data_IF_680144652215
#
_entry.id   IF_680144652215
#
_cell.length_a   1.000
_cell.length_b   1.000
_cell.length_c   1.000
_cell.angle_alpha   90.00
_cell.angle_beta   90.00
_cell.angle_gamma   90.00
#
_symmetry.space_group_name_H-M   'P 1'
#
loop_
_entity.id
_entity.type
_entity.pdbx_description
1 polymer ?
#
# COMPACT_ATOMS: atom_id res chain seq x y z
N UNK A 1 26.61 -21.40 17.20
CA UNK A 1 25.86 -21.10 16.19
C UNK A 1 25.98 -19.55 15.87
N UNK A 2 26.94 -18.80 15.27
CA UNK A 2 26.87 -16.98 14.99
C UNK A 2 25.84 -16.73 14.58
N UNK A 3 24.87 -15.93 15.30
CA UNK A 3 23.51 -15.51 14.93
C UNK A 3 24.15 -14.37 13.19
N UNK A 4 23.89 -15.41 12.14
CA UNK A 4 24.50 -14.26 10.52
C UNK A 4 23.21 -13.91 10.37
N UNK A 5 22.06 -13.51 10.69
CA UNK A 5 20.78 -12.56 10.29
C UNK A 5 21.45 -11.28 11.03
N UNK A 6 22.51 -10.74 11.78
CA UNK A 6 22.68 -9.48 11.77
C UNK A 6 23.81 -9.44 11.35
N UNK A 7 24.17 -10.27 9.64
CA UNK A 7 25.27 -9.72 9.05
C UNK A 7 24.60 -8.77 7.98
N UNK A 8 25.65 -7.73 7.55
CA UNK A 8 25.14 -6.41 6.55
C UNK A 8 24.86 -6.75 5.43
N UNK A 9 24.98 -8.51 4.90
CA UNK A 9 24.21 -8.78 3.84
C UNK A 9 22.96 -9.46 3.24
N UNK A 10 22.81 -9.83 4.87
CA UNK A 10 21.20 -9.91 5.38
C UNK A 10 19.93 -8.10 5.46
N UNK A 11 20.66 -7.29 5.70
CA UNK A 11 19.87 -6.03 5.56
C UNK A 11 19.83 -5.84 4.49
N UNK A 12 20.77 -5.99 3.21
CA UNK A 12 20.51 -5.17 2.17
C UNK A 12 19.48 -6.07 0.97
N UNK A 13 19.33 -7.46 1.44
CA UNK A 13 18.52 -8.42 0.61
C UNK A 13 17.27 -8.03 1.61
N UNK A 14 16.98 -7.92 2.61
CA UNK A 14 15.63 -7.55 3.19
C UNK A 14 15.04 -5.83 2.45
N UNK A 15 15.94 -4.72 2.15
CA UNK A 15 16.04 -3.62 1.32
C UNK A 15 15.30 -4.04 0.11
N UNK A 16 16.38 -5.32 -0.62
CA UNK A 16 15.78 -5.68 -1.70
C UNK A 16 14.70 -6.36 -2.14
N UNK A 17 14.38 -7.00 -0.76
CA UNK A 17 13.15 -7.65 -0.90
C UNK A 17 11.71 -6.72 -0.85
N UNK A 18 11.90 -5.67 0.46
CA UNK A 18 10.98 -4.77 0.21
C UNK A 18 10.92 -3.83 -0.91
N UNK A 19 11.82 -3.82 -1.88
CA UNK A 19 11.39 -2.39 -3.31
C UNK A 19 10.86 -3.64 -4.08
N UNK A 20 11.29 -5.12 -4.23
CA UNK A 20 9.84 -5.70 -5.34
C UNK A 20 9.45 -5.71 -4.90
N UNK A 21 8.98 -6.41 -3.60
CA UNK A 21 7.32 -6.87 -3.05
C UNK A 21 6.57 -5.66 -3.37
N UNK A 22 7.05 -4.09 -3.00
CA UNK A 22 6.22 -2.94 -2.99
C UNK A 22 5.56 -3.05 -4.41
N UNK A 23 6.52 -2.98 -5.47
CA UNK A 23 6.49 -2.95 -6.92
C UNK A 23 5.70 -3.99 -7.09
N UNK A 24 5.85 -5.16 -6.97
CA UNK A 24 4.78 -6.48 -7.45
C UNK A 24 3.33 -6.20 -6.59
N UNK A 25 3.31 -5.93 -5.06
CA UNK A 25 2.30 -5.73 -4.78
C UNK A 25 1.11 -4.45 -5.55
N UNK A 26 2.30 -3.43 -5.50
CA UNK A 26 1.38 -1.98 -6.59
C UNK A 26 1.31 -2.21 -7.53
N UNK A 27 1.73 -3.09 -8.77
CA UNK A 27 1.87 -3.24 -9.94
C UNK A 27 1.13 -4.22 -10.31
N UNK A 28 1.71 -5.91 -9.78
CA UNK A 28 1.29 -6.96 -10.47
C UNK A 28 -0.43 -7.36 -10.36
N UNK A 29 -0.49 -6.86 -9.41
CA UNK A 29 -2.22 -6.38 -8.99
C UNK A 29 -2.82 -5.94 -9.86
N UNK A 30 -2.24 -4.61 -10.09
CA UNK A 30 -3.32 -3.49 -11.05
C UNK A 30 -2.98 -3.13 -12.21
N UNK A 31 -1.89 -2.88 -12.88
CA UNK A 31 -1.16 -2.40 -14.04
C UNK A 31 -1.08 -3.78 -14.54
N UNK A 32 -0.75 -4.58 -14.35
CA UNK A 32 -0.41 -6.15 -15.10
C UNK A 32 -1.67 -6.33 -15.73
N UNK A 33 -2.77 -6.39 -14.75
CA UNK A 33 -3.82 -6.59 -15.47
C UNK A 33 -4.90 -5.52 -16.28
N UNK A 34 -4.50 -4.40 -15.74
CA UNK A 34 -5.53 -3.22 -16.31
C UNK A 34 -5.28 -2.75 -17.71
N UNK A 35 -3.59 -2.48 -17.42
CA UNK A 35 -2.70 -1.36 -18.03
C UNK A 35 -1.17 -2.17 -18.96
N UNK A 36 -1.06 -3.22 -19.68
CA UNK A 36 0.12 -4.20 -19.51
C UNK A 36 1.03 -3.53 -19.89
N UNK A 37 0.75 -2.61 -20.66
CA UNK A 37 1.64 -1.58 -21.47
C UNK A 37 2.98 -0.82 -20.13
N UNK A 38 2.09 -0.51 -19.20
CA UNK A 38 2.75 0.29 -18.19
C UNK A 38 4.11 -0.22 -17.31
N UNK A 39 3.92 -2.08 -17.99
CA UNK A 39 5.65 -2.59 -17.49
C UNK A 39 6.68 -2.10 -18.43
N UNK A 40 6.40 -1.63 -18.89
CA UNK A 40 7.44 -0.77 -20.01
C UNK A 40 8.05 0.46 -19.04
N UNK A 41 7.47 1.20 -18.21
CA UNK A 41 7.95 1.96 -17.30
C UNK A 41 8.49 1.38 -16.07
N UNK A 42 8.68 -0.23 -16.11
CA UNK A 42 9.15 -0.55 -14.82
C UNK A 42 10.34 -0.23 -14.11
N UNK A 43 11.40 0.26 -14.44
CA UNK A 43 12.36 1.14 -13.84
C UNK A 43 11.96 2.27 -13.02
N UNK A 44 11.57 3.03 -13.44
CA UNK A 44 10.78 4.43 -12.64
C UNK A 44 10.02 3.91 -11.77
N UNK A 45 8.56 2.94 -12.45
CA UNK A 45 7.72 2.41 -10.80
C UNK A 45 8.91 1.89 -9.74
N UNK A 46 9.54 0.95 -10.13
CA UNK A 46 10.68 0.50 -9.01
C UNK A 46 11.41 1.60 -8.03
N UNK A 47 11.97 2.70 -8.70
CA UNK A 47 12.21 4.01 -8.03
C UNK A 47 11.13 4.44 -7.31
N UNK A 48 9.86 5.04 -8.04
CA UNK A 48 8.73 5.36 -7.36
C UNK A 48 8.89 4.46 -6.07
N UNK A 49 7.88 3.50 -6.53
CA UNK A 49 7.44 2.62 -5.53
C UNK A 49 8.33 2.23 -4.14
N UNK A 50 9.33 1.52 -4.77
CA UNK A 50 10.85 1.10 -4.29
C UNK A 50 11.20 1.63 -2.76
N UNK A 51 11.54 3.10 -3.63
CA UNK A 51 12.72 4.17 -2.73
C UNK A 51 11.36 4.36 -1.48
N UNK A 52 10.40 5.18 -2.33
CA UNK A 52 9.05 5.93 -1.31
C UNK A 52 9.18 4.97 0.20
N UNK A 53 8.62 3.69 -0.03
CA UNK A 53 8.28 2.68 0.72
C UNK A 53 9.54 2.32 1.48
N UNK A 54 10.52 2.30 1.30
CA UNK A 54 11.66 2.34 2.06
C UNK A 54 12.16 3.39 2.64
N UNK A 55 12.11 4.19 2.35
CA UNK A 55 12.32 5.67 2.73
C UNK A 55 11.63 5.89 3.92
N UNK A 56 10.23 5.38 3.41
CA UNK A 56 9.38 5.49 5.07
C UNK A 56 9.20 4.14 6.01
N UNK A 57 9.72 3.35 5.77
CA UNK A 57 10.72 2.15 6.49
C UNK A 57 11.70 2.52 7.40
N UNK A 58 12.33 2.92 6.60
CA UNK A 58 13.88 3.79 7.12
C UNK A 58 13.29 4.70 8.38
N UNK A 59 13.08 5.63 7.91
CA UNK A 59 12.43 6.76 8.99
C UNK A 59 11.54 6.15 9.85
N UNK A 60 10.75 5.46 10.30
CA UNK A 60 10.37 4.83 11.11
C UNK A 60 10.61 3.91 12.12
N UNK A 61 11.57 2.70 11.45
CA UNK A 61 12.61 2.27 12.08
C UNK A 61 13.82 2.66 13.03
N UNK A 62 14.16 4.40 12.41
CA UNK A 62 15.03 4.84 13.65
C UNK A 62 14.79 5.46 14.31
N UNK A 63 13.41 6.01 14.60
CA UNK A 63 12.94 6.61 15.80
C UNK A 63 12.26 5.34 16.25
N UNK A 64 12.27 4.69 16.21
CA UNK A 64 11.47 3.41 17.09
C UNK A 64 10.06 3.55 17.12
N UNK A 65 9.01 4.04 15.68
CA UNK A 65 7.86 4.40 15.48
C UNK A 65 6.82 3.19 14.97
N UNK A 66 5.77 2.87 14.91
CA UNK A 66 4.69 1.33 15.13
C UNK A 66 4.38 1.52 14.10
N UNK A 67 3.76 1.14 13.48
CA UNK A 67 2.76 0.75 12.90
C UNK A 67 1.34 2.45 12.23
N UNK A 68 0.82 3.10 13.56
CA UNK A 68 0.36 4.09 13.02
C UNK A 68 1.51 5.43 12.38
N UNK A 69 2.95 5.50 13.08
CA UNK A 69 3.16 6.35 12.12
C UNK A 69 3.35 5.54 10.92
N UNK A 70 3.66 4.15 10.35
CA UNK A 70 3.62 3.92 9.26
C UNK A 70 2.41 4.25 7.89
N UNK A 71 1.42 4.13 8.98
CA UNK A 71 0.04 4.77 7.96
C UNK A 71 -0.12 6.37 7.94
N UNK A 72 0.71 7.43 8.57
CA UNK A 72 0.46 8.59 8.51
C UNK A 72 1.77 8.96 7.51
N UNK A 73 3.11 8.45 7.62
CA UNK A 73 4.31 8.31 6.58
C UNK A 73 3.65 7.93 5.13
N UNK A 74 2.53 6.73 5.26
CA UNK A 74 1.88 6.34 3.69
C UNK A 74 1.23 7.30 2.85
N UNK A 75 0.19 7.75 3.84
CA UNK A 75 -0.25 9.16 3.48
C UNK A 75 0.83 10.45 3.22
N UNK A 76 1.82 10.49 3.77
CA UNK A 76 2.93 11.30 3.08
C UNK A 76 3.41 11.05 1.38
N UNK A 77 3.96 9.51 1.37
CA UNK A 77 3.70 9.09 0.64
C UNK A 77 2.99 9.31 -0.69
N UNK A 78 1.62 9.00 -0.65
CA UNK A 78 0.64 9.01 -1.04
C UNK A 78 0.29 10.60 -1.82
N UNK A 79 0.18 11.73 -0.60
CA UNK A 79 0.20 13.41 -1.21
C UNK A 79 1.66 13.46 -2.12
N UNK A 80 3.04 12.83 -1.82
CA UNK A 80 4.07 12.85 -2.61
C UNK A 80 3.79 12.63 -3.96
N UNK A 81 3.01 11.46 -4.36
CA UNK A 81 3.23 10.75 -5.24
C UNK A 81 2.30 11.69 -6.16
N UNK A 82 0.64 11.57 -6.06
CA UNK A 82 -0.78 11.40 -6.70
C UNK A 82 -1.16 13.38 -6.39
N UNK A 83 -0.23 14.03 -5.32
CA UNK A 83 -0.39 15.42 -5.07
C UNK A 83 0.93 15.71 -5.87
N UNK A 84 1.76 15.66 -5.48
CA UNK A 84 3.38 16.33 -6.07
C UNK A 84 3.18 15.34 -7.65
N UNK A 85 3.40 14.46 -7.71
CA UNK A 85 4.24 13.42 -8.97
C UNK A 85 3.18 13.90 -9.94
N UNK A 86 1.93 13.40 -9.67
CA UNK A 86 0.97 12.82 -10.66
C UNK A 86 0.50 14.31 -11.03
N UNK A 87 0.20 14.98 -9.24
CA UNK A 87 -0.98 15.73 -9.55
C UNK A 87 -2.59 15.71 -9.98
N UNK A 88 -2.72 14.94 -9.72
CA UNK A 88 -3.75 13.90 -10.42
C UNK A 88 -4.98 14.18 -8.95
N UNK A 89 -5.20 14.37 -7.99
CA UNK A 89 -5.29 15.31 -6.79
C UNK A 89 -6.52 16.15 -7.19
N UNK A 90 -5.84 17.07 -8.08
CA UNK A 90 -6.36 18.59 -8.82
C UNK A 90 -7.02 18.52 -9.91
N UNK A 91 -5.76 17.48 -10.78
CA UNK A 91 -6.18 17.63 -11.88
C UNK A 91 -7.45 17.21 -13.01
N UNK A 92 -8.02 18.38 -13.38
CA UNK A 92 -9.47 17.55 -13.95
C UNK A 92 -9.49 16.81 -15.03
N UNK A 93 -8.54 15.98 -16.28
CA UNK A 93 -8.26 15.57 -16.74
C UNK A 93 -7.34 14.00 -16.73
N UNK A 94 -6.86 14.09 -15.59
CA UNK A 94 -5.83 12.78 -15.91
C UNK A 94 -6.88 11.69 -15.51
N UNK A 95 -6.14 10.90 -16.39
CA UNK A 95 -7.48 9.61 -15.88
C UNK A 95 -9.12 9.43 -16.04
N UNK A 96 -9.39 10.36 -16.23
CA UNK A 96 -10.68 10.91 -16.08
C UNK A 96 -11.02 11.01 -14.79
N UNK A 97 -10.13 10.76 -13.75
CA UNK A 97 -10.76 10.70 -12.37
C UNK A 97 -11.45 11.66 -11.68
N UNK A 98 -11.79 12.88 -12.35
CA UNK A 98 -13.00 13.60 -11.77
C UNK A 98 -14.45 13.39 -12.27
N UNK A 99 -15.02 12.44 -12.82
CA UNK A 99 -15.47 11.36 -13.45
C UNK A 99 -15.90 10.79 -12.79
N UNK A 100 -15.32 9.90 -11.46
CA UNK A 100 -15.50 8.91 -11.35
C UNK A 100 -16.53 8.78 -9.71
N UNK A 101 -16.67 10.44 -9.56
CA UNK A 101 -17.01 10.52 -8.02
C UNK A 101 -17.06 12.15 -7.43
N UNK A 102 -16.73 12.40 -6.11
CA UNK A 102 -17.29 13.36 -5.47
C UNK A 102 -15.77 14.49 -5.98
N UNK A 103 -16.46 15.10 -7.04
CA UNK A 103 -14.83 16.77 -6.94
C UNK A 103 -15.42 17.58 -6.16
N UNK A 104 -14.76 18.36 -5.10
CA UNK A 104 -15.35 19.24 -5.11
C UNK A 104 -14.08 20.30 -4.11
N UNK A 105 -14.17 21.96 -4.60
CA UNK A 105 -12.94 22.66 -4.19
C UNK A 105 -11.40 22.54 -5.23
N UNK A 106 -11.92 21.77 -6.65
CA UNK A 106 -10.78 21.47 -7.31
C UNK A 106 -9.75 20.39 -6.74
N UNK A 107 -10.26 19.54 -5.64
CA UNK A 107 -9.91 18.06 -5.56
C UNK A 107 -10.85 16.75 -5.88
N UNK A 108 -10.48 16.07 -6.38
CA UNK A 108 -10.91 14.72 -6.85
C UNK A 108 -11.24 13.83 -5.43
N UNK A 109 -12.26 13.84 -4.73
CA UNK A 109 -12.26 13.34 -3.49
C UNK A 109 -12.17 11.75 -3.48
N UNK A 110 -13.19 11.04 -4.39
CA UNK A 110 -12.95 9.99 -4.45
C UNK A 110 -12.06 9.27 -4.67
N UNK A 111 -11.36 9.94 -6.02
CA UNK A 111 -10.04 9.59 -6.45
C UNK A 111 -8.61 9.22 -4.99
N UNK A 112 -9.22 10.50 -4.42
CA UNK A 112 -7.71 10.81 -3.37
C UNK A 112 -8.44 9.52 -2.46
N UNK A 113 -9.48 9.27 -1.85
CA UNK A 113 -10.00 8.46 -0.77
C UNK A 113 -9.56 7.04 -1.18
N UNK A 114 -9.68 6.08 -2.84
CA UNK A 114 -9.48 5.19 -3.57
C UNK A 114 -7.65 4.97 -3.14
N UNK A 115 -7.07 6.17 -3.73
CA UNK A 115 -5.80 6.31 -3.79
C UNK A 115 -4.97 6.06 -2.51
N UNK A 116 -5.24 6.48 -1.15
CA UNK A 116 -5.09 6.38 0.19
C UNK A 116 -5.41 4.77 0.13
N UNK A 117 -5.83 4.49 -0.10
CA UNK A 117 -6.47 2.89 0.23
C UNK A 117 -5.12 2.05 -0.57
N UNK A 118 -4.94 2.33 -2.41
CA UNK A 118 -4.00 1.82 -2.99
C UNK A 118 -2.56 2.09 -2.51
N UNK A 119 -2.08 3.32 -1.94
CA UNK A 119 -1.13 3.55 -1.69
C UNK A 119 -0.37 2.94 0.04
N UNK A 120 -1.45 3.38 0.81
CA UNK A 120 -1.14 2.69 2.17
C UNK A 120 -1.00 1.65 2.18
N UNK A 121 -2.02 0.60 2.22
CA UNK A 121 -2.48 -0.35 2.26
C UNK A 121 -1.91 -1.21 1.57
N UNK A 122 -1.49 -1.46 0.19
CA UNK A 122 -1.17 -2.21 -1.08
C UNK A 122 0.73 -1.51 -1.49
N UNK A 123 0.76 -0.55 -1.53
CA UNK A 123 2.02 -0.50 -1.54
C UNK A 123 2.92 0.09 -0.09
N UNK A 124 2.36 0.44 0.71
CA UNK A 124 3.08 0.49 2.27
C UNK A 124 3.17 -0.76 3.07
N UNK A 125 2.01 -0.82 3.52
CA UNK A 125 1.90 -2.03 4.93
C UNK A 125 2.05 -3.19 4.23
N UNK A 126 1.29 -3.90 3.39
CA UNK A 126 1.25 -5.20 3.02
C UNK A 126 2.79 -5.28 2.59
N UNK A 127 3.49 -4.68 1.91
CA UNK A 127 5.19 -5.26 1.46
C UNK A 127 5.66 -5.34 3.01
N UNK A 128 5.45 -4.09 3.39
CA UNK A 128 5.99 -3.57 5.02
C UNK A 128 5.91 -5.30 5.82
N UNK A 129 4.70 -5.75 6.04
CA UNK A 129 4.01 -6.54 6.75
C UNK A 129 5.00 -8.61 6.08
N UNK A 130 4.63 -8.45 5.17
CA UNK A 130 5.11 -9.48 3.86
C UNK A 130 6.87 -9.49 4.49
N UNK A 131 7.74 -8.81 4.16
CA UNK A 131 8.95 -8.12 4.39
C UNK A 131 9.39 -8.55 5.96
N UNK A 132 8.69 -8.12 6.51
CA UNK A 132 9.11 -8.48 8.39
C UNK A 132 8.59 -9.80 8.77
N UNK A 133 7.81 -10.56 7.67
CA UNK A 133 7.42 -11.88 8.25
C UNK A 133 8.87 -12.59 7.47
N UNK A 134 9.16 -12.41 6.53
CA UNK A 134 10.52 -13.15 5.65
C UNK A 134 11.69 -13.06 6.82
N UNK A 135 11.96 -12.02 7.24
CA UNK A 135 13.10 -11.08 7.77
C UNK A 135 12.42 -10.95 9.39
N UNK A 136 12.43 -11.83 10.03
CA UNK A 136 11.98 -11.49 11.40
C UNK A 136 12.79 -11.00 12.46
N UNK A 137 14.42 -10.89 12.12
CA UNK A 137 15.22 -10.69 12.81
C UNK A 137 15.95 -9.51 12.33
N UNK A 138 15.49 -9.00 11.51
CA UNK A 138 15.50 -7.37 11.04
C UNK A 138 14.61 -6.65 11.22
N UNK A 139 12.86 -7.09 11.67
CA UNK A 139 11.94 -6.05 12.01
C UNK A 139 11.53 -5.12 13.04
N UNK A 140 11.79 -4.10 12.63
CA UNK A 140 11.89 -2.59 13.43
C UNK A 140 13.39 -1.96 13.17
N UNK A 141 14.66 -2.79 12.67
CA UNK A 141 15.57 -2.30 12.95
C UNK A 141 16.05 -2.02 11.36
N UNK A 142 16.55 -0.52 10.97
CA UNK A 142 16.91 -0.07 10.04
C UNK A 142 18.00 -1.00 9.14
N UNK A 143 18.09 -1.06 7.83
CA UNK A 143 18.26 -1.84 6.74
C UNK A 143 19.51 -0.86 6.32
N UNK A 144 19.15 0.05 6.16
CA UNK A 144 20.28 1.19 5.77
C UNK A 144 20.84 2.21 6.73
N UNK A 145 22.25 2.28 6.30
CA UNK A 145 23.05 3.00 6.74
C UNK A 145 22.76 4.93 6.53
N UNK A 146 23.89 5.90 7.29
CA UNK A 146 23.20 6.75 6.60
C UNK A 146 23.35 7.81 5.28
N UNK A 147 24.60 7.01 4.35
CA UNK A 147 24.71 7.71 3.08
C UNK A 147 23.20 6.49 2.09
N UNK A 148 23.56 5.57 2.55
CA UNK A 148 21.96 4.51 2.35
C UNK A 148 20.55 5.43 2.11
N UNK A 149 20.18 5.95 3.43
CA UNK A 149 19.07 6.29 3.21
C UNK A 149 19.11 7.81 2.58
N UNK A 150 19.80 8.73 2.68
CA UNK A 150 20.52 9.71 1.65
C UNK A 150 20.42 9.50 0.07
N UNK A 151 20.68 7.92 0.06
CA UNK A 151 20.68 7.69 -1.42
C UNK A 151 18.71 7.24 -1.83
N UNK A 152 18.57 6.89 -1.09
CA UNK A 152 17.33 6.28 -1.59
C UNK A 152 15.80 7.69 -0.70
N UNK A 153 16.49 8.62 -0.34
CA UNK A 153 15.32 9.84 -0.47
C UNK A 153 16.07 10.55 -1.90
N UNK A 154 16.91 10.75 -2.23
CA UNK A 154 17.06 11.10 -3.62
C UNK A 154 16.36 10.42 -4.75
N UNK A 155 16.76 9.04 -4.34
CA UNK A 155 15.74 8.21 -5.44
C UNK A 155 14.07 8.38 -5.37
N UNK A 156 13.83 8.49 -4.09
CA UNK A 156 12.49 8.97 -4.32
C UNK A 156 11.86 10.40 -5.04
N UNK A 157 12.66 11.21 -4.17
CA UNK A 157 12.53 12.52 -5.28
C UNK A 157 12.81 12.49 -6.56
N UNK A 158 13.46 12.03 -6.74
CA UNK A 158 13.58 11.22 -8.85
C UNK A 158 12.46 10.59 -9.04
N UNK A 159 11.42 10.16 -8.22
CA UNK A 159 10.40 8.85 -8.50
C UNK A 159 9.23 9.91 -8.92
N UNK A 160 9.27 10.73 -7.67
CA UNK A 160 8.32 11.78 -7.94
C UNK A 160 8.16 12.88 -8.80
N UNK A 161 9.52 13.23 -9.14
CA UNK A 161 9.32 14.44 -10.63
C UNK A 161 9.49 13.54 -11.82
N UNK A 162 10.08 12.49 -11.68
CA UNK A 162 9.77 11.19 -12.84
C UNK A 162 8.36 11.28 -13.12
N UNK A 163 7.77 10.84 -12.51
CA UNK A 163 6.36 10.48 -12.41
C UNK A 163 5.82 11.76 -13.25
N UNK A 164 6.01 13.15 -13.15
CA UNK A 164 5.65 14.56 -12.49
C UNK A 164 5.52 14.82 -14.42
N UNK A 165 6.94 14.36 -15.07
CA UNK A 165 7.90 14.56 -16.61
C UNK A 165 7.42 13.55 -17.09
N UNK A 166 6.68 11.92 -17.00
CA UNK A 166 6.29 11.04 -17.51
C UNK A 166 5.05 10.78 -17.89
N UNK A 167 4.37 10.57 -16.90
CA UNK A 167 3.04 10.14 -16.70
C UNK A 167 1.96 11.56 -16.91
N UNK A 168 2.24 12.60 -15.32
CA UNK A 168 1.90 13.63 -15.83
C UNK A 168 1.70 14.65 -17.04
N UNK A 169 2.86 14.31 -17.66
CA UNK A 169 3.09 14.83 -18.67
C UNK A 169 2.24 14.35 -19.91
N UNK A 170 1.99 13.16 -19.71
CA UNK A 170 1.28 12.31 -20.95
C UNK A 170 0.13 12.42 -20.99
N UNK A 171 -0.56 12.62 -19.68
CA UNK A 171 -2.20 12.24 -19.42
C UNK A 171 -3.11 13.63 -19.17
N UNK A 172 -2.20 14.83 -18.86
CA UNK A 172 -2.67 15.92 -18.71
C UNK A 172 -1.55 17.08 -19.19
N UNK A 173 -1.47 17.18 -19.93
CA UNK A 173 -0.14 17.74 -20.53
C UNK A 173 -0.30 19.17 -20.43
N UNK A 174 0.51 20.04 -20.12
CA UNK A 174 0.40 21.09 -19.75
C UNK A 174 0.16 21.54 -18.38
N UNK A 175 -0.78 20.77 -17.76
CA UNK A 175 -1.51 21.12 -16.48
C UNK A 175 -0.29 21.38 -15.09
N UNK A 176 -0.88 22.22 -14.11
CA UNK A 176 -0.30 22.64 -13.08
C UNK A 176 -1.27 22.73 -11.65
N UNK A 177 -0.72 22.05 -10.67
CA UNK A 177 -1.88 22.04 -9.49
C UNK A 177 -1.36 23.60 -9.24
N UNK A 178 -2.44 24.30 -8.83
CA UNK A 178 -2.90 26.22 -8.41
C UNK A 178 -2.13 25.79 -7.08
N UNK A 179 -1.17 26.67 -6.91
CA UNK A 179 0.07 27.19 -6.09
C UNK A 179 -0.63 27.00 -4.44
N UNK A 180 -1.95 27.38 -4.16
CA UNK A 180 -2.31 27.01 -3.50
C UNK A 180 -2.57 25.94 -2.73
N UNK A 181 -2.95 24.53 -3.51
CA UNK A 181 -3.05 23.08 -3.26
C UNK A 181 -1.60 22.51 -3.33
N UNK A 182 -0.81 23.31 -3.81
CA UNK A 182 0.83 23.03 -3.25
C UNK A 182 1.31 23.23 -2.31
N UNK A 183 0.90 24.05 -1.56
CA UNK A 183 1.24 24.87 -0.58
C UNK A 183 0.27 23.75 0.81
N UNK A 184 -1.12 23.97 0.53
CA UNK A 184 -1.54 22.70 1.53
C UNK A 184 -0.82 21.31 1.43
N UNK A 185 -0.60 20.43 0.10
CA UNK A 185 -0.13 19.79 0.41
C UNK A 185 1.53 19.61 1.15
N UNK A 186 2.25 20.25 0.65
CA UNK A 186 3.45 20.23 1.46
C UNK A 186 3.18 20.31 3.16
N UNK A 187 2.14 21.37 3.34
CA UNK A 187 2.12 21.58 4.95
C UNK A 187 1.58 20.21 5.32
N UNK A 188 0.15 19.80 4.58
CA UNK A 188 -0.13 18.28 5.25
C UNK A 188 1.13 17.13 5.08
N UNK A 189 1.64 17.78 4.40
CA UNK A 189 3.14 16.20 4.55
C UNK A 189 3.75 16.34 5.42
N UNK A 190 4.06 18.16 5.68
CA UNK A 190 5.15 18.24 6.86
C UNK A 190 4.49 17.71 8.01
N UNK A 191 3.16 18.29 8.52
CA UNK A 191 2.57 17.69 9.30
C UNK A 191 2.25 16.40 9.72
N UNK A 192 1.98 15.79 8.52
CA UNK A 192 1.41 14.41 9.08
C UNK A 192 2.93 13.20 8.97
N UNK A 193 4.46 14.04 8.71
CA UNK A 193 5.66 13.53 8.94
C UNK A 193 5.91 14.09 10.43
N UNK A 194 5.89 14.90 11.08
CA UNK A 194 5.98 15.62 12.13
C UNK A 194 4.98 14.84 13.10
N UNK A 195 3.98 14.51 12.96
CA UNK A 195 3.01 13.54 13.84
C UNK A 195 3.74 12.15 14.28
N UNK A 196 3.81 11.33 12.78
CA UNK A 196 4.24 10.42 12.53
C UNK A 196 5.84 10.08 13.32
N UNK A 197 6.64 10.93 13.30
CA UNK A 197 7.95 10.63 14.12
C UNK A 197 7.99 11.36 14.91
N UNK A 198 7.24 12.32 15.86
CA UNK A 198 7.59 12.95 17.10
C UNK A 198 6.54 12.73 17.74
N UNK A 199 5.28 12.59 17.86
CA UNK A 199 4.24 12.53 18.26
C UNK A 199 3.87 11.36 18.48
N UNK A 200 3.45 10.35 17.66
CA UNK A 200 2.68 8.99 17.96
C UNK A 200 3.46 8.04 18.92
N UNK A 201 2.78 7.28 19.54
CA UNK A 201 3.65 6.37 20.26
C UNK A 201 4.94 5.66 19.43
N UNK A 202 5.96 5.45 20.40
CA UNK A 202 7.17 4.04 19.74
C UNK A 202 6.03 3.36 19.92
N UNK A 203 7.53 1.91 19.26
CA UNK A 203 7.01 0.76 19.30
C UNK A 203 6.53 -0.21 20.60
N UNK A 204 5.86 0.25 21.81
CA UNK A 204 5.60 -0.80 22.67
C UNK A 204 5.64 -2.39 21.80
N UNK A 205 5.94 -3.26 22.68
CA UNK A 205 5.06 -4.69 22.42
C UNK A 205 3.81 -4.69 22.53
N UNK A 206 3.11 -5.52 21.76
CA UNK A 206 1.84 -5.12 21.26
C UNK A 206 1.15 -5.67 23.18
N UNK A 207 0.31 -4.92 23.54
CA UNK A 207 -0.30 -5.77 24.66
C UNK A 207 -1.27 -6.86 24.36
N UNK A 208 -0.99 -7.64 25.01
CA UNK A 208 -1.31 -9.15 24.26
C UNK A 208 -2.70 -8.95 25.25
N UNK A 209 -4.03 -9.03 24.79
CA UNK A 209 -5.48 -8.49 25.15
C UNK A 209 -5.56 -10.08 25.26
N UNK A 210 -5.74 -10.91 26.23
CA UNK A 210 -6.22 -12.45 26.51
C UNK A 210 -7.53 -12.49 26.06
N UNK A 211 -8.64 -11.30 26.56
CA UNK A 211 -10.39 -12.10 25.97
C UNK A 211 -10.00 -12.02 24.76
N UNK A 212 -9.51 -11.41 23.92
CA UNK A 212 -9.74 -11.08 22.52
C UNK A 212 -9.13 -12.35 21.50
N UNK A 213 -10.95 -12.94 20.98
CA UNK A 213 -10.74 -13.51 19.81
C UNK A 213 -10.52 -13.41 18.53
N UNK A 214 -9.66 -13.75 17.76
CA UNK A 214 -9.26 -13.71 15.90
C UNK A 214 -10.09 -14.42 15.52
N UNK A 215 -10.91 -13.90 14.48
CA UNK A 215 -11.38 -15.85 13.28
C UNK A 215 -10.20 -16.35 13.12
N UNK A 216 -10.66 -17.48 12.23
CA UNK A 216 -9.49 -18.03 11.79
C UNK A 216 -9.36 -17.77 11.00
N UNK A 217 -7.97 -18.08 10.14
CA UNK A 217 -6.94 -17.38 9.37
C UNK A 217 -7.57 -17.25 7.96
N UNK A 218 -8.54 -18.43 7.28
CA UNK A 218 -9.35 -18.30 5.87
C UNK A 218 -10.43 -16.98 6.42
N UNK A 219 -11.09 -17.04 7.51
CA UNK A 219 -12.19 -15.79 7.57
C UNK A 219 -11.37 -14.23 7.00
N UNK A 220 -10.22 -14.43 8.28
CA UNK A 220 -9.66 -13.30 7.98
C UNK A 220 -9.25 -12.96 6.59
N UNK A 221 -8.63 -13.90 5.52
CA UNK A 221 -8.47 -13.74 4.30
C UNK A 221 -9.43 -13.24 3.03
N UNK A 222 -10.84 -13.75 3.77
CA UNK A 222 -11.92 -13.79 3.12
C UNK A 222 -12.66 -12.65 3.27
N UNK A 223 -12.70 -11.98 4.33
CA UNK A 223 -13.35 -10.97 4.48
C UNK A 223 -12.49 -9.48 4.16
N UNK A 224 -10.74 -9.64 4.13
CA UNK A 224 -10.05 -8.46 3.77
C UNK A 224 -10.75 -9.08 2.20
N UNK A 225 -10.41 -9.78 1.53
CA UNK A 225 -10.27 -10.09 -0.20
C UNK A 225 -12.17 -9.48 -0.52
N UNK A 226 -12.91 -9.37 0.27
CA UNK A 226 -14.68 -8.56 -0.02
C UNK A 226 -14.46 -7.06 0.43
N UNK A 227 -13.85 -7.40 1.39
CA UNK A 227 -13.84 -5.54 1.94
C UNK A 227 -13.17 -4.75 0.78
N UNK A 228 -11.83 -5.23 0.31
CA UNK A 228 -11.47 -4.62 -1.03
C UNK A 228 -11.66 -3.95 -1.64
N UNK A 229 -12.37 -5.38 -2.56
CA UNK A 229 -12.95 -4.56 -3.82
C UNK A 229 -14.52 -4.00 -3.99
N UNK A 230 -14.66 -4.48 -2.68
CA UNK A 230 -16.18 -3.33 -2.42
C UNK A 230 -15.74 -2.12 -2.21
N UNK A 231 -14.54 -1.93 -0.86
CA UNK A 231 -14.17 -0.44 -1.01
C UNK A 231 -13.79 0.38 -2.48
N UNK A 232 -13.03 -0.05 -3.16
CA UNK A 232 -12.59 0.19 -4.70
C UNK A 232 -13.59 0.37 -5.43
N UNK A 233 -14.82 -0.61 -5.60
CA UNK A 233 -16.18 -0.23 -6.27
C UNK A 233 -16.78 1.05 -5.82
N UNK A 234 -16.89 1.13 -5.03
CA UNK A 234 -18.07 2.46 -3.89
C UNK A 234 -16.89 3.56 -4.66
N UNK A 235 -15.66 3.72 -4.72
CA UNK A 235 -15.24 5.17 -5.16
C UNK A 235 -14.29 5.11 -6.01
N UNK A 236 -14.27 3.72 -7.40
CA UNK A 236 -13.55 3.77 -8.69
C UNK A 236 -14.39 2.78 -9.62
N UNK A 237 -14.70 2.67 -10.88
CA UNK A 237 -15.22 2.38 -12.26
C UNK A 237 -13.94 0.77 -11.97
N UNK A 238 -15.01 -0.12 -11.65
CA UNK A 238 -14.48 -1.43 -11.70
C UNK A 238 -13.53 -1.93 -13.00
N UNK A 239 -12.60 -1.88 -12.92
CA UNK A 239 -11.82 -2.18 -13.70
C UNK A 239 -10.71 -0.62 -14.51
N UNK A 240 -10.91 0.45 -13.89
CA UNK A 240 -11.06 1.24 -14.33
C UNK A 240 -11.17 2.24 -16.16
N UNK A 241 -13.05 1.52 -16.14
CA UNK A 241 -13.84 2.23 -16.85
C UNK A 241 -13.99 3.71 -16.99
N UNK A 242 -14.75 4.44 -18.03
CA UNK A 242 -14.64 5.99 -18.00
C UNK A 242 -16.02 6.28 -16.88
N UNK A 243 -16.63 5.47 -16.56
CA UNK A 243 -18.09 6.08 -15.76
C UNK A 243 -18.14 5.10 -14.18
N UNK A 244 -18.72 5.71 -13.60
CA UNK A 244 -19.06 5.16 -12.11
C UNK A 244 -20.36 4.33 -12.53
N UNK A 245 -20.23 3.17 -11.05
CA UNK A 245 -21.29 2.07 -11.24
C UNK A 245 -22.23 3.02 -10.57
N UNK A 246 -22.84 4.25 -10.74
CA UNK A 246 -23.70 4.49 -9.59
C UNK A 246 -24.78 5.67 -10.70
N UNK A 247 -23.72 6.20 -12.02
CA UNK A 247 -24.16 7.29 -13.12
C UNK A 247 -24.29 8.51 -12.45
N UNK A 248 -25.16 9.44 -13.55
CA UNK A 248 -24.58 10.24 -13.14
C UNK A 248 -25.82 11.21 -12.06
N UNK A 249 -26.80 10.82 -11.57
CA UNK A 249 -27.90 11.23 -11.02
C UNK A 249 -27.32 10.80 -9.64
N UNK A 250 -26.96 9.81 -8.82
CA UNK A 250 -26.58 9.49 -7.97
C UNK A 250 -25.92 10.41 -6.71
N UNK A 251 -26.23 10.35 -5.62
CA UNK A 251 -25.63 11.34 -5.11
C UNK A 251 -24.00 10.61 -4.43
N UNK A 252 -23.31 11.51 -5.67
CA UNK A 252 -21.87 11.05 -5.25
C UNK A 252 -20.88 10.71 -3.84
N UNK A 253 -21.74 11.82 -3.06
CA UNK A 253 -21.11 11.38 -2.06
C UNK A 253 -21.38 10.63 -0.78
N UNK A 254 -22.52 9.72 -1.06
CA UNK A 254 -23.30 8.38 -0.15
C UNK A 254 -21.81 7.37 -0.73
N UNK A 255 -21.54 7.11 -1.79
CA UNK A 255 -20.60 6.02 -2.20
C UNK A 255 -19.00 6.17 -1.19
N UNK A 256 -18.80 7.88 -1.20
CA UNK A 256 -17.76 8.05 -0.57
C UNK A 256 -17.85 7.84 1.32
N UNK A 257 -18.96 8.19 1.48
CA UNK A 257 -19.13 8.00 2.90
C UNK A 257 -19.38 6.31 3.44
N UNK A 258 -19.72 5.95 2.27
CA UNK A 258 -19.72 3.97 2.73
C UNK A 258 -18.42 3.28 2.58
N UNK A 259 -17.65 3.74 1.68
CA UNK A 259 -16.07 3.34 1.44
C UNK A 259 -15.28 3.96 3.05
N UNK A 260 -15.39 5.09 3.34
CA UNK A 260 -14.84 5.65 4.44
C UNK A 260 -15.80 4.98 5.81
N UNK A 261 -17.03 5.05 6.21
CA UNK A 261 -17.58 3.76 6.62
C UNK A 261 -16.57 2.44 6.64
N UNK A 262 -16.72 1.42 5.44
CA UNK A 262 -15.75 0.53 5.28
C UNK A 262 -14.86 0.28 5.62
N UNK A 263 -13.99 1.26 5.21
CA UNK A 263 -12.15 1.27 5.40
C UNK A 263 -12.12 1.51 6.68
N UNK A 264 -12.84 2.35 7.36
CA UNK A 264 -12.73 2.75 8.44
C UNK A 264 -12.72 1.54 9.74
N UNK A 265 -14.09 0.80 9.57
CA UNK A 265 -14.69 -0.26 9.93
C UNK A 265 -13.47 -1.45 10.27
N UNK A 266 -12.95 -1.27 9.20
CA UNK A 266 -11.92 -2.36 8.88
C UNK A 266 -10.22 -2.02 9.48
N UNK A 267 -9.66 -0.92 9.27
CA UNK A 267 -8.72 -0.43 9.87
C UNK A 267 -8.66 -0.02 11.06
N UNK A 268 -9.87 0.05 12.08
CA UNK A 268 -10.31 0.03 13.63
C UNK A 268 -10.44 -1.85 14.00
N UNK A 269 -10.84 -2.56 13.16
CA UNK A 269 -11.11 -4.00 13.69
C UNK A 269 -9.42 -4.57 13.59
N UNK A 270 -8.97 -4.49 12.47
CA UNK A 270 -7.61 -5.45 12.07
C UNK A 270 -6.36 -4.97 13.36
N UNK A 271 -5.84 -4.28 13.94
CA UNK A 271 -5.08 -3.96 14.41
C UNK A 271 -5.88 -4.82 16.09
N UNK A 272 -7.19 -4.46 16.29
CA UNK A 272 -7.69 -5.96 17.96
C UNK A 272 -7.18 -6.86 17.10
N UNK A 273 -7.68 -7.60 16.27
CA UNK A 273 -7.27 -9.26 15.98
C UNK A 273 -5.74 -9.42 16.04
N UNK A 274 -4.69 -8.68 15.33
CA UNK A 274 -3.55 -8.13 15.64
C UNK A 274 -3.10 -8.60 17.08
N UNK A 275 -3.96 -7.96 18.03
CA UNK A 275 -3.38 -7.72 19.14
C UNK A 275 -4.12 -9.01 19.89
N UNK A 276 -4.68 -9.82 19.34
CA UNK A 276 -5.25 -10.74 20.30
C UNK A 276 -4.42 -12.17 20.41
N UNK A 277 -4.09 -12.74 21.40
CA UNK A 277 -3.12 -13.92 21.63
C UNK A 277 -2.90 -14.66 21.03
N UNK A 278 -4.12 -15.54 20.13
CA UNK A 278 -4.18 -15.91 18.83
C UNK A 278 -3.73 -15.85 17.18
N UNK A 279 -3.32 -14.44 17.09
CA UNK A 279 -2.92 -14.49 16.37
C UNK A 279 -1.22 -14.75 15.90
N UNK A 280 -1.44 -15.43 14.52
CA UNK A 280 -0.08 -16.45 14.21
C UNK A 280 0.10 -15.21 12.77
N UNK A 281 1.59 -15.87 12.49
CA UNK A 281 1.93 -15.39 11.11
C UNK A 281 0.45 -16.18 9.87
N UNK A 282 0.13 -17.24 10.25
CA UNK A 282 -0.61 -17.29 9.29
C UNK A 282 -1.82 -16.55 8.69
N UNK A 283 -2.31 -16.01 9.69
CA UNK A 283 -3.07 -14.66 9.90
C UNK A 283 -2.66 -13.61 9.31
N UNK A 284 -1.35 -13.06 9.17
CA UNK A 284 -0.84 -12.40 8.63
C UNK A 284 -0.63 -12.25 6.93
N UNK A 285 -0.80 -13.43 6.85
CA UNK A 285 -0.49 -14.14 5.43
C UNK A 285 -1.71 -14.37 4.63
N UNK A 286 -2.92 -14.29 5.19
CA UNK A 286 -4.22 -14.69 4.94
C UNK A 286 -4.89 -13.46 4.81
N UNK A 287 -4.36 -12.41 5.21
CA UNK A 287 -4.82 -10.65 5.72
C UNK A 287 -4.30 -10.17 4.05
N UNK A 288 -2.55 -10.78 3.77
CA UNK A 288 -1.91 -9.81 2.94
C UNK A 288 -2.41 -10.38 1.73
N UNK A 289 -3.05 -11.61 1.83
CA UNK A 289 -3.54 -12.58 0.24
C UNK A 289 -4.88 -12.08 -0.01
N UNK A 290 -5.64 -12.12 1.02
CA UNK A 290 -7.30 -11.64 0.75
C UNK A 290 -7.32 -10.02 0.03
N UNK A 291 -6.45 -9.06 0.83
CA UNK A 291 -6.05 -7.55 0.63
C UNK A 291 -5.81 -7.86 -1.06
N UNK A 292 -4.71 -8.73 -1.73
CA UNK A 292 -3.68 -9.04 -2.68
C UNK A 292 -4.86 -9.25 -3.97
N UNK A 293 -5.70 -10.73 -3.54
CA UNK A 293 -6.35 -11.20 -4.79
C UNK A 293 -7.90 -10.25 -4.70
N UNK A 294 -8.47 -9.62 -3.63
CA UNK A 294 -9.38 -8.47 -3.69
C UNK A 294 -9.28 -7.57 -4.87
N UNK A 295 -8.14 -7.33 -4.53
CA UNK A 295 -7.38 -5.72 -5.20
C UNK A 295 -7.24 -6.49 -6.89
N UNK A 296 -6.57 -7.38 -6.91
CA UNK A 296 -6.52 -7.97 -8.56
C UNK A 296 -7.94 -8.62 -8.77
N UNK A 297 -9.09 -9.17 -7.93
CA UNK A 297 -10.05 -9.43 -8.56
C UNK A 297 -10.49 -7.91 -9.10
N UNK A 298 -10.86 -6.70 -8.52
CA UNK A 298 -11.39 -5.30 -9.29
C UNK A 298 -11.03 -5.04 -10.53
N UNK A 299 -9.85 -5.38 -10.47
CA UNK A 299 -9.13 -5.12 -12.13
C UNK A 299 -9.62 -6.07 -13.34
N UNK A 300 -10.23 -7.20 -13.19
CA UNK A 300 -10.67 -8.19 -13.74
C UNK A 300 -11.72 -8.01 -14.79
N UNK A 301 -12.73 -6.77 -14.88
CA UNK A 301 -13.83 -6.61 -15.03
C UNK A 301 -14.10 -6.13 -16.71
N UNK A 302 -11.90 -5.26 -16.78
CA UNK A 302 -12.31 -4.66 -17.81
C UNK A 302 -12.63 -5.33 -19.22
N UNK A 303 -11.49 -6.17 -19.25
CA UNK A 303 -11.98 -7.40 -20.96
C UNK A 303 -11.20 -8.61 -20.86
N UNK A 304 -11.57 -8.98 -21.61
CA UNK A 304 -11.43 -10.90 -21.76
C UNK A 304 -10.11 -11.19 -21.18
N UNK A 305 -9.04 -10.10 -21.78
CA UNK A 305 -7.40 -10.17 -21.27
C UNK A 305 -7.02 -9.93 -20.53
N UNK A 306 -7.54 -9.10 -19.44
CA UNK A 306 -7.47 -8.60 -18.03
C UNK A 306 -8.22 -9.24 -16.96
N UNK A 307 -9.53 -10.21 -17.31
CA UNK A 307 -9.71 -11.42 -16.88
C UNK A 307 -9.14 -12.67 -16.82
N UNK A 308 -8.16 -13.12 -17.88
CA UNK A 308 -7.34 -13.78 -17.88
C UNK A 308 -6.08 -13.90 -17.36
N UNK A 309 -5.34 -12.29 -17.26
CA UNK A 309 -4.61 -12.19 -16.45
C UNK A 309 -4.67 -12.07 -15.20
N UNK A 310 -5.69 -11.45 -14.78
CA UNK A 310 -5.99 -11.21 -13.19
C UNK A 310 -5.99 -12.65 -12.62
N UNK A 311 -6.75 -13.55 -13.42
CA UNK A 311 -7.09 -14.91 -12.85
C UNK A 311 -5.48 -15.94 -12.45
N UNK A 312 -4.39 -15.69 -13.74
CA UNK A 312 -2.84 -15.94 -13.61
C UNK A 312 -2.15 -15.37 -12.34
N UNK A 313 -2.68 -14.30 -11.85
CA UNK A 313 -2.08 -13.26 -11.19
C UNK A 313 -2.71 -14.00 -9.63
N UNK A 314 -4.22 -14.33 -9.99
CA UNK A 314 -4.31 -15.10 -8.07
C UNK A 314 -4.18 -15.95 -8.28
N UNK A 315 -3.79 -16.58 -8.60
CA UNK A 315 -3.35 -18.47 -8.77
C UNK A 315 -1.31 -18.08 -8.66
N UNK A 316 -1.16 -17.19 -8.83
CA UNK A 316 0.68 -17.05 -8.67
C UNK A 316 0.50 -16.60 -7.07
N UNK A 317 -0.35 -15.24 -6.66
CA UNK A 317 -0.50 -14.80 -5.49
C UNK A 317 -0.46 -15.71 -4.72
N UNK A 318 -2.00 -16.54 -4.72
CA UNK A 318 -2.20 -17.94 -4.16
C UNK A 318 -0.89 -19.24 -3.57
N UNK A 319 -0.51 -18.94 -4.85
CA UNK A 319 0.41 -20.08 -4.81
C UNK A 319 1.98 -19.62 -3.90
N UNK A 320 2.21 -18.39 -4.01
CA UNK A 320 3.73 -17.75 -3.49
C UNK A 320 3.39 -17.80 -1.91
N UNK A 321 1.82 -17.42 -1.40
CA UNK A 321 1.39 -16.97 -0.46
C UNK A 321 1.35 -18.22 0.65
N UNK A 322 0.59 -19.09 -0.17
CA UNK A 322 0.60 -20.70 0.38
C UNK A 322 2.20 -21.22 0.29
N UNK A 323 3.11 -21.49 -0.42
CA UNK A 323 4.28 -21.42 0.40
C UNK A 323 5.02 -20.81 1.07
N UNK A 324 4.65 -19.36 1.54
CA UNK A 324 5.20 -18.49 2.45
C UNK A 324 4.57 -19.08 4.17
N UNK A 325 3.45 -19.48 3.97
CA UNK A 325 2.62 -19.74 5.17
C UNK A 325 3.13 -20.99 5.10
N UNK A 326 3.57 -22.13 4.71
CA UNK A 326 4.00 -23.62 5.08
C UNK A 326 5.09 -23.12 5.27
N UNK A 327 6.39 -22.39 4.77
CA UNK A 327 7.95 -21.86 5.43
C UNK A 327 7.88 -21.69 6.50
N UNK A 328 6.91 -20.94 7.24
CA UNK A 328 6.40 -20.00 8.45
C UNK A 328 6.45 -21.22 9.66
N UNK A 329 5.40 -21.98 8.77
CA UNK A 329 5.07 -23.14 10.17
C UNK A 329 6.11 -23.94 10.36
N UNK A 330 6.89 -24.35 9.29
CA UNK A 330 8.04 -25.44 9.36
C UNK A 330 9.23 -24.76 10.30
N UNK A 331 9.02 -23.18 10.54
CA UNK A 331 10.24 -22.71 11.22
C UNK A 331 10.00 -22.27 12.55
N UNK A 332 8.65 -22.42 13.01
CA UNK A 332 7.89 -22.72 13.92
C UNK A 332 8.01 -24.30 14.58
N UNK A 333 7.91 -24.74 14.21
CA UNK A 333 8.22 -26.09 14.59
C UNK A 333 9.31 -26.53 15.17
N UNK A 334 10.32 -26.16 13.92
CA UNK A 334 11.77 -26.48 14.25
C UNK A 334 12.03 -25.67 15.28
N UNK A 335 11.66 -24.73 15.92
CA UNK A 335 12.37 -23.97 17.55
C UNK A 335 11.73 -24.48 18.31
N UNK A 336 10.32 -24.99 18.07
CA UNK A 336 9.77 -25.82 19.61
C UNK A 336 10.08 -27.18 19.82
N UNK A 337 11.39 -28.05 18.70
CA UNK A 337 11.68 -29.07 18.84
C UNK A 337 13.31 -28.75 19.51
N UNK A 338 13.66 -27.82 19.64
CA UNK A 338 15.20 -27.55 20.35
C UNK A 338 14.77 -26.94 21.82
#
# INVERSE_FOLDING_TARGET
MSDNSARPAYRLRAAWTLVILTTLCAELSFTAVAVPAAWLLLPLLMVMYGAGVLLVREATARVGAGWPSIVLLGLVYELAEDGIGLRALTSPNIYGAADWGLRAFGINWSYWVSQVGVHVVFSVLVPIMLTDLLFPAHRGRPYLHAPGLVGIGALAIVGVFGLRAVIAETEDPGYRTPWGWTVTFLVAMAVLAFLALRVLPRRDPPAITPTATVPSPPIVGLVAGVVTPIFLILLLPPGLRQTSIFGDGFPLVLPMLAAALLGGSFAWTVPRWWSASNWTARHSVWLAGGILVGHTAFMMPTTIVSALLGAITIVAEVLLLGRLAHRLESRSASTVSR
#
